data_IF_546895797051
#
_entry.id   IF_546895797051
#
_cell.length_a   1.000
_cell.length_b   1.000
_cell.length_c   1.000
_cell.angle_alpha   90.00
_cell.angle_beta   90.00
_cell.angle_gamma   90.00
#
_symmetry.space_group_name_H-M   'P 1'
#
loop_
_entity.id
_entity.type
_entity.pdbx_description
1 polymer ?
#
# COMPACT_ATOMS: atom_id res chain seq x y z
N UNK A 1 17.47 -26.55 6.11
CA UNK A 1 16.18 -25.28 6.39
C UNK A 1 16.33 -25.04 7.89
N UNK A 2 16.44 -23.79 7.73
CA UNK A 2 16.27 -22.86 9.04
C UNK A 2 14.90 -22.62 9.64
N UNK A 3 14.55 -23.48 10.41
CA UNK A 3 12.79 -23.13 10.81
C UNK A 3 12.75 -21.31 11.61
N UNK A 4 11.76 -20.61 10.48
CA UNK A 4 11.74 -19.71 10.92
C UNK A 4 10.22 -19.72 12.25
N UNK A 5 10.09 -19.27 12.84
CA UNK A 5 9.34 -18.80 13.62
C UNK A 5 8.54 -17.31 13.69
N UNK A 6 7.13 -17.23 13.62
CA UNK A 6 6.91 -15.86 13.97
C UNK A 6 5.31 -15.77 14.71
N UNK A 7 5.35 -14.46 16.22
CA UNK A 7 3.98 -13.89 16.15
C UNK A 7 3.06 -12.87 15.57
N UNK A 8 1.73 -12.99 15.39
CA UNK A 8 1.12 -12.06 15.03
C UNK A 8 0.93 -10.48 16.40
N UNK A 9 1.73 -9.76 15.61
CA UNK A 9 1.74 -8.40 16.47
C UNK A 9 0.89 -7.43 16.36
N UNK A 10 0.39 -7.56 14.94
CA UNK A 10 -1.08 -6.78 14.58
C UNK A 10 -1.61 -6.90 13.20
N UNK A 11 -2.62 -6.90 13.10
CA UNK A 11 -3.93 -7.24 11.75
C UNK A 11 -4.15 -5.75 11.24
N UNK A 12 -3.60 -4.95 11.69
CA UNK A 12 -4.34 -3.19 10.95
C UNK A 12 -4.29 -3.22 9.42
N UNK A 13 -5.61 -3.11 8.86
CA UNK A 13 -5.80 -2.60 7.87
C UNK A 13 -4.84 -0.96 7.85
N UNK A 14 -4.52 -1.11 6.70
CA UNK A 14 -3.86 -0.11 5.67
C UNK A 14 -4.16 -0.08 4.60
N UNK A 15 -4.30 1.41 3.41
CA UNK A 15 -4.66 2.11 2.52
C UNK A 15 -3.85 1.13 1.54
N UNK A 16 -5.11 1.22 0.06
CA UNK A 16 -4.24 0.24 -1.27
C UNK A 16 -3.19 1.22 -1.44
N UNK A 17 -3.02 2.51 -1.46
CA UNK A 17 -2.08 3.54 -2.54
C UNK A 17 -0.82 3.28 -1.44
N UNK A 18 -0.71 3.09 0.08
CA UNK A 18 0.03 2.97 1.30
C UNK A 18 0.17 1.48 0.50
N UNK A 19 -0.38 -0.04 0.46
CA UNK A 19 0.13 -1.31 0.09
C UNK A 19 0.28 -1.35 -0.81
N UNK A 20 0.49 -0.73 -2.15
CA UNK A 20 1.36 -0.71 -3.39
C UNK A 20 2.81 -0.03 -3.25
N UNK A 21 2.54 1.07 -2.29
CA UNK A 21 3.97 1.68 -1.83
C UNK A 21 4.98 0.82 -1.53
N UNK A 22 4.62 -0.28 -0.40
CA UNK A 22 5.42 -0.55 0.11
C UNK A 22 5.34 -2.43 -0.46
N UNK A 23 4.75 -2.68 -1.31
CA UNK A 23 5.15 -3.45 -2.36
C UNK A 23 6.54 -3.44 -3.26
N UNK A 24 6.40 -2.11 -4.25
CA UNK A 24 6.76 -1.50 -4.79
C UNK A 24 8.95 -1.36 -4.11
N UNK A 25 8.22 -0.48 -3.06
CA UNK A 25 9.66 -0.79 -2.11
C UNK A 25 10.18 -1.88 -1.69
N UNK A 26 9.73 -2.56 -1.52
CA UNK A 26 10.07 -4.30 -0.84
C UNK A 26 10.62 -5.14 -2.35
N UNK A 27 9.80 -4.50 -3.62
CA UNK A 27 10.64 -5.44 -4.91
C UNK A 27 11.62 -4.31 -5.43
N UNK A 28 11.45 -3.52 -5.07
CA UNK A 28 13.07 -2.63 -5.77
C UNK A 28 14.18 -2.76 -4.75
N UNK A 29 14.37 -3.51 -3.75
CA UNK A 29 15.41 -3.50 -3.07
C UNK A 29 16.28 -4.85 -3.09
N UNK A 30 17.32 -5.12 -2.96
CA UNK A 30 17.93 -6.51 -2.93
C UNK A 30 17.43 -7.19 -1.69
N UNK A 31 16.96 -8.43 -1.87
CA UNK A 31 16.20 -8.85 -0.61
C UNK A 31 16.71 -10.49 -0.51
N UNK A 32 17.59 -10.72 -1.33
CA UNK A 32 18.13 -12.39 -1.41
C UNK A 32 16.83 -13.33 -1.88
N UNK A 33 16.33 -13.01 -3.18
CA UNK A 33 15.06 -14.02 -3.16
C UNK A 33 15.96 -14.22 -4.78
N UNK A 34 15.26 -15.92 -4.99
CA UNK A 34 15.79 -16.17 -5.65
C UNK A 34 15.07 -15.60 -7.18
N UNK A 35 15.77 -15.77 -8.77
CA UNK A 35 14.90 -15.18 -9.75
C UNK A 35 13.29 -15.53 -9.69
N UNK A 36 12.93 -16.50 -9.41
CA UNK A 36 11.23 -16.92 -10.02
C UNK A 36 10.28 -15.97 -8.64
N UNK A 37 11.35 -15.89 -7.58
CA UNK A 37 10.32 -14.72 -6.44
C UNK A 37 10.31 -13.42 -6.47
N UNK A 38 11.61 -13.15 -7.09
CA UNK A 38 12.10 -11.63 -7.77
C UNK A 38 10.98 -11.51 -8.49
N UNK A 39 10.66 -12.21 -9.71
CA UNK A 39 9.98 -11.89 -10.72
C UNK A 39 8.65 -11.85 -10.33
N UNK A 40 8.30 -12.75 -9.65
CA UNK A 40 6.63 -12.59 -8.11
C UNK A 40 6.58 -11.11 -8.25
N UNK A 41 7.55 -10.83 -7.09
CA UNK A 41 7.55 -9.92 -6.23
C UNK A 41 7.34 -8.41 -7.05
N UNK A 42 7.86 -8.52 -8.58
CA UNK A 42 7.66 -7.34 -9.12
C UNK A 42 6.37 -7.21 -9.95
N UNK A 43 5.56 -8.26 -10.60
CA UNK A 43 4.43 -8.35 -11.16
C UNK A 43 3.24 -8.08 -9.89
N UNK A 44 3.48 -8.62 -8.86
CA UNK A 44 3.07 -8.64 -7.39
C UNK A 44 2.62 -6.90 -7.61
N UNK A 45 3.76 -6.17 -7.58
CA UNK A 45 4.08 -4.58 -7.28
C UNK A 45 3.06 -3.61 -7.95
N UNK A 46 3.60 -4.50 -9.57
CA UNK A 46 3.03 -3.50 -10.83
C UNK A 46 1.39 -4.21 -10.47
N UNK A 47 0.73 -5.41 -10.31
CA UNK A 47 -0.82 -5.38 -10.14
C UNK A 47 -1.72 -4.48 -8.62
N UNK A 48 -0.52 -4.33 -7.77
CA UNK A 48 -0.62 -3.45 -6.90
C UNK A 48 -1.03 -2.16 -6.97
N UNK A 49 -0.09 -1.39 -8.23
CA UNK A 49 0.02 -0.06 -8.70
C UNK A 49 -1.34 0.34 -9.29
N UNK A 50 -1.96 -1.23 -10.24
CA UNK A 50 -2.81 -0.71 -11.28
C UNK A 50 -3.91 -0.74 -10.31
N UNK A 51 -4.14 -1.85 -9.33
CA UNK A 51 -5.11 -1.32 -8.77
C UNK A 51 -5.49 -0.10 -8.03
N UNK A 52 -4.78 0.39 -7.25
CA UNK A 52 -4.30 1.42 -6.82
C UNK A 52 -5.06 2.53 -7.88
N UNK A 53 -4.21 2.83 -9.07
CA UNK A 53 -4.70 3.81 -9.97
C UNK A 53 -6.15 3.46 -10.74
N UNK A 54 -6.79 2.39 -10.42
CA UNK A 54 -7.76 2.17 -10.87
C UNK A 54 -8.95 2.67 -9.67
N UNK A 55 -8.51 2.14 -8.51
CA UNK A 55 -9.43 2.40 -7.10
C UNK A 55 -9.63 4.08 -7.21
N UNK A 56 -8.49 4.75 -7.84
CA UNK A 56 -8.28 6.34 -8.12
C UNK A 56 -9.38 7.12 -8.86
N UNK A 57 -9.17 6.29 -10.00
CA UNK A 57 -10.13 6.32 -11.31
C UNK A 57 -11.58 6.57 -11.03
N UNK A 58 -11.89 5.43 -10.58
CA UNK A 58 -13.22 4.84 -9.94
C UNK A 58 -14.04 5.91 -8.67
N UNK A 59 -13.25 6.41 -8.06
CA UNK A 59 -13.29 7.51 -6.62
C UNK A 59 -13.44 8.88 -7.44
N UNK A 60 -12.61 9.32 -8.68
CA UNK A 60 -12.66 10.59 -9.15
C UNK A 60 -14.11 10.47 -9.87
N UNK A 61 -14.46 9.51 -11.28
CA UNK A 61 -15.35 9.57 -11.91
C UNK A 61 -17.05 9.84 -10.59
N UNK A 62 -16.56 8.76 -9.79
CA UNK A 62 -18.17 9.41 -8.68
C UNK A 62 -18.27 10.50 -8.09
N UNK A 63 -16.84 11.30 -7.62
CA UNK A 63 -17.12 12.78 -7.19
C UNK A 63 -17.91 13.35 -8.18
N UNK A 64 -17.25 13.69 -9.24
CA UNK A 64 -17.84 14.70 -10.20
C UNK A 64 -19.17 14.38 -10.44
N UNK A 65 -19.98 13.28 -10.41
CA UNK A 65 -21.37 13.23 -10.27
C UNK A 65 -22.44 13.35 -8.95
N UNK A 66 -22.06 13.91 -7.95
CA UNK A 66 -22.74 13.99 -6.97
C UNK A 66 -22.05 15.94 -6.37
N UNK A 67 -22.60 16.25 -6.87
CA UNK A 67 -23.26 17.66 -6.54
C UNK A 67 -24.79 16.90 -5.88
N UNK A 68 -25.21 17.58 -4.85
CA UNK A 68 -26.00 16.75 -3.86
C UNK A 68 -26.25 15.41 -2.57
N UNK A 69 -25.88 16.15 -1.56
CA UNK A 69 -25.06 15.24 -0.42
C UNK A 69 -25.21 14.19 -0.16
N UNK A 70 -24.70 13.30 -0.20
CA UNK A 70 -24.80 11.81 1.06
C UNK A 70 -23.33 11.61 1.87
N UNK A 71 -23.58 11.78 3.11
CA UNK A 71 -22.62 11.76 4.01
C UNK A 71 -21.43 10.73 3.83
N UNK A 72 -20.39 11.47 4.25
CA UNK A 72 -19.06 11.34 4.36
C UNK A 72 -18.92 9.88 5.33
N UNK A 73 -18.79 8.61 4.92
CA UNK A 73 -18.34 8.01 5.68
C UNK A 73 -16.44 8.10 5.83
N UNK A 74 -16.43 8.22 7.04
CA UNK A 74 -15.01 8.35 7.76
C UNK A 74 -14.22 7.93 6.72
N UNK A 75 -12.85 9.54 6.55
CA UNK A 75 -12.04 9.51 5.58
C UNK A 75 -10.85 8.92 6.23
N UNK A 76 -10.72 7.51 6.49
CA UNK A 76 -9.85 6.30 6.88
C UNK A 76 -8.38 6.16 6.18
N UNK A 77 -8.04 8.12 5.43
CA UNK A 77 -7.03 8.30 4.88
C UNK A 77 -6.43 9.52 5.26
N UNK A 78 -6.87 9.91 6.15
CA UNK A 78 -6.70 11.58 6.80
C UNK A 78 -6.00 11.15 8.01
N UNK A 79 -4.81 10.27 7.68
CA UNK A 79 -3.77 10.19 9.16
C UNK A 79 -2.18 9.98 8.21
N UNK A 80 -2.04 11.44 7.24
CA UNK A 80 -0.55 11.80 7.17
C UNK A 80 -0.31 12.06 9.07
N UNK A 81 -0.01 10.71 9.73
CA UNK A 81 0.62 11.11 11.02
C UNK A 81 2.19 10.78 11.02
N UNK A 82 2.63 11.78 10.35
CA UNK A 82 4.21 12.30 10.91
C UNK A 82 4.87 11.20 11.30
N UNK A 83 5.29 10.06 10.57
CA UNK A 83 6.70 10.05 10.81
C UNK A 83 8.16 10.94 10.80
N UNK A 84 7.78 11.67 11.41
CA UNK A 84 9.40 12.73 11.64
C UNK A 84 10.09 12.04 12.43
N UNK A 85 11.23 12.07 10.98
CA UNK A 85 12.80 11.10 11.14
C UNK A 85 13.01 12.29 12.32
N UNK A 86 13.62 12.65 13.48
CA UNK A 86 15.10 13.14 14.03
C UNK A 86 16.23 13.23 13.11
N UNK A 87 16.28 13.97 12.05
CA UNK A 87 18.12 14.33 11.93
C UNK A 87 18.74 14.75 13.25
N UNK A 88 19.75 14.67 13.50
CA UNK A 88 20.82 14.98 14.36
C UNK A 88 20.96 13.44 15.05
N UNK A 89 22.44 13.42 15.11
CA UNK A 89 23.60 13.69 14.89
C UNK A 89 24.48 12.47 14.30
#
# INVERSE_FOLDING_TARGET
MRKMSGKLVSSKRISLSRSAILKSHFASVENGSSPTVSMYLQRTAGAFNHLADFHDKVRKTYKVQGDDGLEQSPDLDSTADIIHVPKEL
#
